data_IF_982256860843
#
_entry.id   IF_982256860843
#
_cell.length_a   1.000
_cell.length_b   1.000
_cell.length_c   1.000
_cell.angle_alpha   90.00
_cell.angle_beta   90.00
_cell.angle_gamma   90.00
#
_symmetry.space_group_name_H-M   'P 1'
#
loop_
_entity.id
_entity.type
_entity.pdbx_description
1 polymer ?
#
# COMPACT_ATOMS: atom_id res chain seq x y z
N UNK A 1 11.00 6.48 11.46
CA UNK A 1 10.91 6.68 10.49
C UNK A 1 11.56 5.45 9.44
N UNK A 2 12.79 6.10 9.72
CA UNK A 2 13.55 4.85 9.17
C UNK A 2 13.79 3.87 9.63
N UNK A 3 13.82 3.24 10.79
CA UNK A 3 13.26 2.16 11.22
C UNK A 3 12.22 1.38 11.08
N UNK A 4 11.44 2.00 10.69
CA UNK A 4 10.22 1.74 10.91
C UNK A 4 9.55 0.85 8.98
N UNK A 5 10.29 1.42 8.29
CA UNK A 5 10.19 1.28 6.83
C UNK A 5 11.49 0.27 6.54
N UNK A 6 12.31 -0.07 7.67
CA UNK A 6 13.82 -0.85 7.59
C UNK A 6 12.32 -2.38 7.89
N UNK A 7 11.91 -2.10 8.98
CA UNK A 7 10.92 -3.50 9.16
C UNK A 7 10.02 -3.85 8.77
N UNK A 8 9.38 -2.53 8.13
CA UNK A 8 8.38 -3.57 6.72
C UNK A 8 8.87 -3.90 5.89
N UNK A 9 9.95 -3.64 5.56
CA UNK A 9 10.78 -4.47 3.97
C UNK A 9 11.16 -6.06 4.69
N UNK A 10 11.55 -5.95 5.85
CA UNK A 10 11.93 -7.13 6.64
C UNK A 10 10.64 -7.90 6.73
N UNK A 11 9.91 -7.55 7.15
CA UNK A 11 8.85 -8.41 6.85
C UNK A 11 7.85 -8.51 5.73
N UNK A 12 7.88 -7.66 4.71
CA UNK A 12 7.30 -8.04 3.46
C UNK A 12 8.25 -9.04 2.23
N UNK A 13 9.64 -8.70 2.97
CA UNK A 13 10.73 -9.43 1.50
C UNK A 13 10.92 -10.54 1.99
N UNK A 14 10.55 -11.99 1.12
CA UNK A 14 11.05 -13.36 1.53
C UNK A 14 11.78 -13.83 0.73
N UNK A 15 12.83 -14.68 0.86
CA UNK A 15 13.80 -15.13 -0.02
C UNK A 15 12.40 -16.32 -0.97
N UNK A 16 12.68 -16.56 -2.24
CA UNK A 16 11.56 -17.36 -3.05
C UNK A 16 10.61 -16.76 -3.50
N UNK A 17 10.32 -15.22 -3.28
CA UNK A 17 9.42 -14.23 -4.08
C UNK A 17 10.03 -14.07 -5.48
N UNK A 18 8.69 -14.39 -6.33
CA UNK A 18 8.88 -14.77 -7.39
C UNK A 18 8.07 -13.02 -8.72
N UNK A 19 8.91 -12.32 -9.11
CA UNK A 19 8.28 -11.57 -10.62
C UNK A 19 8.24 -12.28 -11.81
N UNK A 20 7.49 -11.79 -13.14
CA UNK A 20 7.69 -12.03 -13.86
C UNK A 20 8.70 -11.34 -14.81
N UNK A 21 9.52 -12.27 -15.33
CA UNK A 21 10.61 -11.62 -16.14
C UNK A 21 10.29 -10.57 -17.49
N UNK A 22 10.88 -9.80 -17.60
CA UNK A 22 10.64 -9.34 -19.14
C UNK A 22 12.24 -8.59 -19.35
N UNK A 23 12.72 -8.44 -20.61
CA UNK A 23 13.77 -7.98 -21.08
C UNK A 23 14.57 -6.73 -20.07
N UNK A 24 13.56 -5.81 -19.24
CA UNK A 24 14.06 -4.78 -18.74
C UNK A 24 14.63 -4.59 -17.54
N UNK A 25 13.96 -6.76 -17.00
CA UNK A 25 14.36 -6.33 -15.68
C UNK A 25 16.04 -6.15 -15.26
N UNK A 26 16.27 -5.46 -14.57
CA UNK A 26 17.67 -5.05 -14.01
C UNK A 26 18.34 -6.37 -13.49
N UNK A 27 19.08 -7.06 -13.93
CA UNK A 27 20.06 -7.60 -13.50
C UNK A 27 20.55 -7.93 -12.15
N UNK A 28 21.07 -6.91 -11.67
CA UNK A 28 20.92 -6.92 -10.28
C UNK A 28 19.87 -6.97 -8.32
N UNK A 29 18.97 -7.42 -9.50
CA UNK A 29 17.54 -7.60 -8.52
C UNK A 29 16.98 -8.58 -9.25
N UNK A 30 17.41 -9.38 -9.90
CA UNK A 30 17.21 -11.19 -9.99
C UNK A 30 18.46 -11.46 -9.25
N UNK A 31 17.72 -12.58 -8.39
CA UNK A 31 18.31 -13.86 -7.44
C UNK A 31 18.76 -14.82 -8.34
N UNK A 32 17.73 -15.37 -8.88
CA UNK A 32 17.66 -16.52 -9.89
C UNK A 32 17.44 -16.10 -11.55
N UNK A 33 17.93 -16.90 -12.56
CA UNK A 33 18.15 -16.41 -13.89
C UNK A 33 16.18 -17.07 -13.72
N UNK A 34 15.31 -16.59 -15.18
CA UNK A 34 13.88 -17.00 -14.91
C UNK A 34 13.69 -18.11 -15.65
N UNK A 35 12.35 -18.47 -14.92
CA UNK A 35 12.06 -20.23 -15.14
C UNK A 35 11.53 -20.56 -16.46
N UNK A 36 10.88 -21.62 -16.75
CA UNK A 36 10.39 -22.22 -17.62
C UNK A 36 8.79 -21.94 -17.95
N UNK A 37 8.36 -21.26 -16.68
CA UNK A 37 7.09 -20.24 -16.63
C UNK A 37 7.52 -18.39 -16.58
N UNK A 38 8.80 -18.05 -17.14
CA UNK A 38 9.84 -17.16 -17.66
C UNK A 38 9.13 -16.34 -15.76
N UNK A 39 8.87 -16.56 -14.96
CA UNK A 39 9.75 -16.04 -13.48
C UNK A 39 10.90 -15.91 -13.13
N UNK A 40 11.38 -15.02 -11.94
CA UNK A 40 12.16 -15.35 -11.47
C UNK A 40 12.37 -14.66 -10.05
N UNK A 41 13.19 -15.23 -8.98
CA UNK A 41 13.31 -14.97 -8.35
C UNK A 41 14.45 -13.34 -7.72
N UNK A 42 13.23 -12.38 -7.14
CA UNK A 42 13.49 -11.26 -7.27
C UNK A 42 14.55 -10.39 -5.63
N UNK A 43 14.84 -9.76 -5.76
CA UNK A 43 15.40 -9.18 -4.16
C UNK A 43 15.53 -7.45 -4.27
N UNK A 44 15.22 -7.32 -2.77
CA UNK A 44 15.54 -5.49 -2.57
C UNK A 44 16.71 -4.95 -3.29
N UNK A 45 16.75 -4.02 -3.92
CA UNK A 45 17.99 -3.35 -4.06
C UNK A 45 18.00 -1.37 -3.43
N UNK A 46 18.95 -1.15 -3.30
CA UNK A 46 18.76 0.20 -2.99
C UNK A 46 18.15 1.24 -3.87
N UNK A 47 16.73 1.76 -3.65
CA UNK A 47 16.72 3.09 -4.22
C UNK A 47 17.74 4.32 -4.72
N UNK A 48 17.18 4.65 -5.94
CA UNK A 48 18.42 6.27 -6.09
C UNK A 48 17.05 7.02 -6.46
N UNK A 49 16.02 6.94 -6.35
CA UNK A 49 14.83 8.28 -6.55
C UNK A 49 15.50 9.02 -5.55
N UNK A 50 15.20 10.84 -6.23
CA UNK A 50 15.24 11.85 -5.11
C UNK A 50 13.93 12.24 -5.06
N UNK A 51 13.89 13.39 -4.04
CA UNK A 51 12.40 13.87 -3.51
C UNK A 51 11.94 14.93 -4.85
N UNK A 52 12.98 15.49 -5.80
CA UNK A 52 12.46 15.82 -7.27
C UNK A 52 11.30 15.37 -8.22
N UNK A 53 12.10 13.55 -8.09
CA UNK A 53 11.51 12.74 -9.20
C UNK A 53 9.91 12.80 -8.48
N UNK A 54 9.57 12.95 -6.94
CA UNK A 54 8.56 13.07 -6.96
C UNK A 54 7.51 14.36 -7.06
N UNK A 55 7.79 15.23 -6.57
CA UNK A 55 7.62 16.69 -7.20
C UNK A 55 7.29 17.20 -8.31
N UNK A 56 7.82 16.38 -9.52
CA UNK A 56 7.38 16.57 -10.86
C UNK A 56 6.22 15.51 -11.35
N UNK A 57 5.63 14.21 -10.81
CA UNK A 57 4.50 14.02 -10.67
C UNK A 57 3.98 14.77 -9.59
N UNK A 58 3.79 15.38 -8.61
CA UNK A 58 2.90 16.02 -7.78
C UNK A 58 2.52 17.43 -8.55
N UNK A 59 3.99 18.25 -8.83
CA UNK A 59 3.70 19.67 -10.28
C UNK A 59 2.56 18.48 -11.33
N UNK A 60 2.70 17.42 -12.09
CA UNK A 60 2.13 17.45 -13.46
C UNK A 60 0.72 16.85 -12.68
N UNK A 61 0.10 16.19 -11.72
CA UNK A 61 -1.63 15.83 -11.18
C UNK A 61 -1.94 17.21 -9.82
N UNK A 62 -0.91 18.24 -9.83
CA UNK A 62 -1.66 19.32 -8.97
C UNK A 62 -1.99 18.77 -7.29
N UNK A 63 -0.93 17.85 -6.91
CA UNK A 63 -1.07 17.04 -5.87
C UNK A 63 0.04 17.14 -4.75
N UNK A 64 -0.38 16.71 -3.69
CA UNK A 64 0.89 16.29 -2.55
C UNK A 64 1.07 15.49 -2.17
N UNK A 65 2.14 14.56 -2.17
CA UNK A 65 1.99 13.46 -1.17
C UNK A 65 2.63 13.45 -0.09
N UNK A 66 2.44 11.98 1.53
CA UNK A 66 3.21 12.20 2.48
C UNK A 66 4.80 12.65 2.49
N UNK A 67 5.69 12.95 3.11
CA UNK A 67 7.12 12.87 3.08
C UNK A 67 7.12 11.34 3.68
N UNK A 68 6.47 10.94 4.41
CA UNK A 68 6.51 9.29 4.81
C UNK A 68 6.23 8.19 3.82
N UNK A 69 5.47 8.87 3.27
CA UNK A 69 5.18 7.64 1.83
C UNK A 69 6.87 7.97 0.93
N UNK A 70 6.90 9.05 0.68
CA UNK A 70 8.35 9.55 -0.66
C UNK A 70 9.10 8.85 0.09
N UNK A 71 9.43 8.67 1.66
CA UNK A 71 10.41 8.19 2.41
C UNK A 71 10.62 6.60 2.10
N UNK A 72 9.26 6.31 2.14
CA UNK A 72 9.14 4.54 2.60
C UNK A 72 9.65 4.21 0.53
N UNK A 73 8.83 4.74 -0.21
CA UNK A 73 8.61 4.22 -1.38
C UNK A 73 10.27 4.36 -2.52
N UNK A 74 10.73 5.69 -1.98
CA UNK A 74 12.29 5.60 -2.23
C UNK A 74 13.47 4.77 -1.72
N UNK A 75 13.31 4.06 -0.72
CA UNK A 75 14.08 3.60 -0.07
C UNK A 75 15.18 2.38 -0.39
N UNK A 76 13.94 1.45 -1.33
CA UNK A 76 14.90 0.23 -2.24
C UNK A 76 13.69 0.74 -3.62
N UNK A 77 14.42 -0.84 -4.27
CA UNK A 77 13.55 -0.76 -5.37
C UNK A 77 12.74 -2.50 -5.47
N UNK A 78 11.70 -2.39 -5.51
CA UNK A 78 11.28 -3.49 -5.49
C UNK A 78 10.17 -3.91 -6.93
N UNK A 79 9.50 -5.52 -6.79
CA UNK A 79 8.86 -5.94 -7.97
C UNK A 79 7.48 -6.35 -7.62
N UNK A 80 7.24 -5.92 -6.64
CA UNK A 80 5.63 -5.91 -6.09
C UNK A 80 5.94 -5.62 -4.18
N UNK A 81 4.54 -5.60 -4.48
CA UNK A 81 4.38 -5.04 -2.69
C UNK A 81 2.96 -5.13 -2.49
N UNK A 82 2.18 -6.49 -2.96
CA UNK A 82 1.02 -7.21 -2.48
C UNK A 82 1.17 -7.51 -1.14
N UNK A 83 0.68 -7.02 -0.04
CA UNK A 83 0.18 -7.41 1.34
C UNK A 83 -1.23 -8.16 1.81
N UNK A 84 -1.35 -9.04 0.79
CA UNK A 84 -2.74 -9.62 0.92
C UNK A 84 -3.59 -8.74 1.24
N UNK A 85 -3.73 -7.63 2.24
CA UNK A 85 -4.92 -6.82 2.81
C UNK A 85 -5.21 -5.64 2.15
N UNK A 86 -3.77 -5.08 1.18
CA UNK A 86 -3.19 -3.67 0.83
C UNK A 86 -2.20 -4.03 -0.28
N UNK A 87 -2.63 -3.36 -1.41
CA UNK A 87 -1.40 -3.55 -2.56
C UNK A 87 -0.81 -2.39 -2.65
N UNK A 88 0.25 -2.25 -1.94
CA UNK A 88 1.01 -0.97 -2.13
C UNK A 88 1.79 -0.84 -3.77
N UNK A 89 2.24 0.43 -4.05
CA UNK A 89 2.66 0.75 -5.53
C UNK A 89 4.03 0.09 -5.33
N UNK A 90 4.11 -0.54 -6.62
CA UNK A 90 5.68 -1.00 -6.21
C UNK A 90 6.71 -0.21 -7.12
N UNK A 91 7.96 -0.06 -6.60
CA UNK A 91 9.07 0.82 -7.41
C UNK A 91 10.18 0.04 -8.15
N UNK A 92 10.06 -0.31 -9.29
CA UNK A 92 10.74 -1.49 -9.87
C UNK A 92 11.87 -0.08 -10.78
N UNK A 93 13.23 -0.55 -10.79
CA UNK A 93 14.24 0.13 -11.62
C UNK A 93 14.05 0.69 -12.95
N UNK A 94 13.22 0.19 -13.56
CA UNK A 94 13.09 0.81 -14.85
C UNK A 94 12.11 1.23 -15.08
N UNK A 95 11.01 1.92 -14.17
CA UNK A 95 9.97 2.61 -13.86
C UNK A 95 9.03 2.90 -12.69
N UNK A 96 10.11 3.58 -11.86
CA UNK A 96 9.92 3.36 -10.35
C UNK A 96 8.84 4.35 -10.12
N UNK A 97 8.65 5.01 -10.49
CA UNK A 97 7.47 5.91 -10.10
C UNK A 97 5.37 5.57 -11.14
N UNK A 98 5.64 4.11 -11.91
CA UNK A 98 4.89 4.01 -12.65
C UNK A 98 3.54 3.44 -12.56
N UNK A 99 3.61 2.83 -11.36
CA UNK A 99 2.32 2.28 -10.61
C UNK A 99 1.38 3.42 -9.60
N UNK A 100 2.75 4.77 -9.15
CA UNK A 100 2.08 5.65 -8.82
C UNK A 100 1.31 6.42 -9.65
N UNK A 101 1.58 6.77 -10.87
CA UNK A 101 1.38 7.71 -12.07
C UNK A 101 -0.29 6.36 -12.61
N UNK A 102 0.04 5.47 -12.55
CA UNK A 102 -1.27 4.67 -12.90
C UNK A 102 -2.20 4.87 -12.39
N UNK A 103 -2.35 5.17 -11.12
CA UNK A 103 -3.46 5.40 -9.81
C UNK A 103 -3.83 6.36 -9.75
N UNK A 104 -2.43 7.77 -10.34
CA UNK A 104 -3.31 8.65 -10.60
C UNK A 104 -3.79 9.08 -11.90
N UNK A 105 -3.02 8.83 -12.96
CA UNK A 105 -3.85 8.74 -14.43
C UNK A 105 -4.78 7.75 -14.79
N UNK A 106 -5.79 7.84 -13.79
CA UNK A 106 -7.35 7.27 -14.25
C UNK A 106 -8.73 8.15 -14.21
N UNK A 107 -9.37 7.79 -14.53
CA UNK A 107 -10.94 8.84 -14.59
C UNK A 107 -11.61 8.75 -13.36
N UNK A 108 -11.49 7.68 -12.53
CA UNK A 108 -11.94 7.80 -10.96
C UNK A 108 -10.71 9.37 -10.27
N UNK A 109 -9.19 9.02 -10.19
CA UNK A 109 -8.99 9.89 -9.62
C UNK A 109 -8.69 11.34 -10.33
N UNK A 110 -8.79 11.66 -11.45
CA UNK A 110 -9.37 12.51 -12.00
C UNK A 110 -10.53 13.71 -11.75
N UNK A 111 -11.16 12.96 -10.43
CA UNK A 111 -12.57 13.27 -9.68
C UNK A 111 -12.09 13.46 -8.39
N UNK A 112 -11.74 12.27 -7.93
CA UNK A 112 -11.24 12.52 -6.27
C UNK A 112 -9.97 13.41 -5.81
N UNK A 113 -9.09 13.86 -6.67
CA UNK A 113 -7.70 14.75 -7.08
C UNK A 113 -8.38 16.01 -6.61
N UNK A 114 -9.69 16.85 -6.95
CA UNK A 114 -10.04 17.93 -6.79
C UNK A 114 -10.99 18.48 -5.58
N UNK A 115 -11.63 16.64 -5.21
CA UNK A 115 -11.61 16.31 -3.51
C UNK A 115 -10.43 16.92 -1.96
N UNK A 116 -9.85 16.61 -2.82
CA UNK A 116 -8.57 16.63 -1.61
C UNK A 116 -8.20 14.99 -1.56
N UNK A 117 -8.98 14.05 -2.03
CA UNK A 117 -8.25 12.59 -2.04
C UNK A 117 -7.31 12.17 -2.97
N UNK A 118 -6.45 11.72 -2.99
CA UNK A 118 -5.26 11.20 -3.66
C UNK A 118 -5.35 9.81 -3.50
N UNK A 119 -5.20 8.80 -4.58
CA UNK A 119 -5.04 7.51 -4.39
C UNK A 119 -3.69 7.30 -4.83
N UNK A 120 -3.35 6.00 -4.35
CA UNK A 120 -2.12 5.79 -4.02
C UNK A 120 -1.87 4.08 -4.40
N UNK A 121 -2.72 3.67 -3.66
CA UNK A 121 -2.57 1.93 -3.43
C UNK A 121 -3.73 1.47 -3.93
N UNK A 122 -4.06 -0.05 -3.73
CA UNK A 122 -5.61 -0.91 -3.78
C UNK A 122 -5.59 -1.61 -2.76
N UNK A 123 -7.12 -1.33 -2.55
CA UNK A 123 -7.43 -2.35 -1.25
C UNK A 123 -7.39 -4.05 -1.56
N UNK A 124 -6.99 -4.81 -0.79
CA UNK A 124 -7.23 -6.32 -0.72
C UNK A 124 -8.11 -7.11 -1.50
N UNK A 125 -9.40 -6.68 -1.24
CA UNK A 125 -10.20 -7.64 -2.10
C UNK A 125 -10.88 -6.67 -3.13
N UNK A 126 -9.99 -5.49 -4.05
CA UNK A 126 -10.23 -5.30 -4.89
C UNK A 126 -11.82 -4.29 -4.72
N UNK A 127 -12.24 -3.86 -3.71
CA UNK A 127 -12.95 -2.58 -3.72
C UNK A 127 -12.99 -1.33 -4.32
N UNK A 128 -11.33 -1.01 -4.61
CA UNK A 128 -11.29 0.26 -4.93
C UNK A 128 -9.70 0.72 -4.19
N UNK A 129 -9.53 2.14 -4.80
CA UNK A 129 -8.11 2.44 -4.08
C UNK A 129 -8.41 2.84 -3.14
N UNK A 130 -6.95 2.71 -2.38
CA UNK A 130 -6.79 3.48 -0.87
C UNK A 130 -6.58 5.00 -1.65
N UNK A 131 -6.72 6.08 -0.43
CA UNK A 131 -6.72 7.48 -0.58
C UNK A 131 -6.12 8.08 0.85
N UNK A 132 -5.29 9.04 0.36
CA UNK A 132 -5.09 10.20 1.24
C UNK A 132 -6.03 10.93 1.33
N UNK A 133 -6.64 11.61 2.61
CA UNK A 133 -7.46 12.61 2.58
C UNK A 133 -6.46 13.78 3.55
N UNK A 134 -6.48 14.55 1.86
CA UNK A 134 -5.79 16.41 2.10
C UNK A 134 -6.54 17.44 2.74
N UNK A 135 -8.04 16.59 2.85
CA UNK A 135 -9.13 18.19 3.06
C UNK A 135 -8.74 19.05 3.94
N UNK A 136 -8.52 18.19 5.40
CA UNK A 136 -7.98 19.27 6.19
C UNK A 136 -6.53 19.18 6.76
N UNK A 137 -5.66 19.05 5.52
CA UNK A 137 -3.80 19.02 6.33
C UNK A 137 -3.46 20.41 6.54
N UNK A 138 -2.48 19.86 7.94
CA UNK A 138 -2.13 21.16 8.18
C UNK A 138 -0.56 20.60 7.67
N UNK A 139 -0.40 20.12 7.63
CA UNK A 139 1.59 19.40 7.12
C UNK A 139 1.23 18.79 5.78
N UNK A 140 2.33 18.24 5.17
CA UNK A 140 2.87 17.19 4.53
C UNK A 140 3.38 15.82 5.76
N UNK A 141 3.22 15.96 6.61
CA UNK A 141 4.34 14.86 7.25
C UNK A 141 3.55 13.54 7.00
N UNK A 142 1.94 13.41 7.03
CA UNK A 142 1.08 12.16 6.55
C UNK A 142 -0.25 12.55 6.81
N UNK A 143 -1.23 11.69 5.88
CA UNK A 143 -2.28 12.03 6.07
C UNK A 143 -3.28 10.79 6.44
N UNK A 144 -4.13 11.11 6.89
CA UNK A 144 -5.34 9.93 7.20
C UNK A 144 -5.75 9.41 5.98
N UNK A 145 -5.74 7.67 5.99
CA UNK A 145 -6.16 7.38 4.89
C UNK A 145 -7.88 6.49 5.06
N UNK A 146 -8.24 6.42 3.79
CA UNK A 146 -9.56 6.14 3.35
C UNK A 146 -9.29 4.78 2.66
N UNK A 147 -10.67 4.06 2.24
CA UNK A 147 -11.28 3.50 0.74
C UNK A 147 -11.91 4.09 0.19
N UNK A 148 -11.65 4.10 -0.91
CA UNK A 148 -12.46 4.60 -1.85
C UNK A 148 -13.24 3.57 -2.45
N UNK A 149 -14.21 3.10 -2.84
CA UNK A 149 -15.31 2.46 -3.78
C UNK A 149 -15.42 2.93 -5.08
N UNK A 150 -15.23 2.32 -5.70
CA UNK A 150 -15.12 2.54 -7.27
C UNK A 150 -16.13 2.78 -7.93
N UNK A 151 -17.08 1.78 -7.28
CA UNK A 151 -18.35 1.51 -8.09
C UNK A 151 -19.40 2.95 -7.69
N UNK A 152 -18.51 3.84 -7.20
CA UNK A 152 -19.49 5.18 -6.95
C UNK A 152 -18.87 5.79 -8.14
N UNK A 153 -17.83 5.96 -9.04
CA UNK A 153 -17.56 6.79 -10.51
C UNK A 153 -17.27 8.10 -9.99
N UNK A 154 -16.72 8.37 -8.91
CA UNK A 154 -16.22 9.59 -8.12
C UNK A 154 -16.68 10.31 -7.10
N UNK A 155 -18.56 10.04 -6.91
CA UNK A 155 -18.60 10.52 -5.76
C UNK A 155 -18.40 9.76 -4.18
N UNK A 156 -18.69 11.15 -3.14
CA UNK A 156 -18.04 10.83 -1.99
C UNK A 156 -18.99 10.04 -1.19
N UNK A 157 -20.08 9.52 -1.91
CA UNK A 157 -21.22 8.47 -1.16
C UNK A 157 -19.80 7.00 -0.95
N UNK A 158 -18.80 6.71 -1.78
CA UNK A 158 -18.09 5.57 -1.97
C UNK A 158 -16.94 5.65 -1.12
N UNK A 159 -16.93 7.14 -0.16
CA UNK A 159 -15.72 6.97 0.44
C UNK A 159 -16.14 6.53 1.58
N UNK A 160 -15.03 5.66 2.50
CA UNK A 160 -14.75 4.62 4.02
C UNK A 160 -14.88 6.52 5.36
N UNK A 161 -15.16 6.11 6.31
CA UNK A 161 -14.39 6.46 7.36
C UNK A 161 -12.85 6.33 7.21
N UNK A 162 -11.97 6.89 7.73
CA UNK A 162 -10.65 6.86 7.98
C UNK A 162 -10.45 5.70 8.44
N UNK A 163 -9.83 4.43 7.64
CA UNK A 163 -9.32 3.18 7.81
C UNK A 163 -8.00 3.22 8.68
N UNK A 164 -7.19 3.91 8.18
CA UNK A 164 -6.24 4.17 9.49
C UNK A 164 -5.53 5.89 9.34
N UNK A 165 -5.42 6.41 10.33
CA UNK A 165 -5.33 7.72 11.07
C UNK A 165 -3.77 8.14 9.94
N UNK A 166 -3.09 7.33 9.39
CA UNK A 166 -1.57 8.27 9.22
C UNK A 166 -1.30 6.62 8.16
N UNK A 167 -0.55 7.03 7.15
CA UNK A 167 0.69 6.24 6.54
C UNK A 167 1.61 5.83 7.02
N UNK A 168 2.38 5.88 7.96
CA UNK A 168 2.88 5.24 8.90
C UNK A 168 2.68 4.41 9.97
N UNK A 169 1.04 4.85 10.28
CA UNK A 169 0.26 3.97 11.27
C UNK A 169 0.05 2.45 10.34
N UNK A 170 -0.38 2.79 8.97
CA UNK A 170 -0.69 1.57 7.95
C UNK A 170 0.53 0.88 8.00
N UNK A 171 1.51 1.50 7.33
CA UNK A 171 2.63 0.48 7.31
C UNK A 171 3.13 0.12 8.99
N UNK A 172 2.90 0.59 9.77
CA UNK A 172 2.70 -0.36 11.60
C UNK A 172 2.16 -1.52 11.31
N UNK A 173 0.53 -1.24 11.08
CA UNK A 173 -0.17 -2.31 11.11
C UNK A 173 -0.04 -3.53 9.55
N UNK A 174 0.23 -3.19 8.64
CA UNK A 174 0.86 -4.09 7.84
C UNK A 174 2.13 -4.82 8.21
N UNK A 175 3.34 -4.58 8.57
CA UNK A 175 4.13 -4.84 9.18
C UNK A 175 4.32 -5.91 10.69
N UNK A 176 3.19 -5.68 11.12
CA UNK A 176 2.35 -6.56 12.16
C UNK A 176 2.00 -7.37 12.06
N UNK A 177 1.04 -7.54 10.93
CA UNK A 177 0.15 -8.28 10.08
C UNK A 177 0.95 -9.25 9.59
N UNK A 178 2.00 -8.80 8.75
CA UNK A 178 3.36 -10.01 7.99
C UNK A 178 3.70 -10.86 8.38
N UNK A 179 4.21 -9.76 10.25
CA UNK A 179 4.97 -11.03 11.02
C UNK A 179 4.24 -11.65 11.91
N UNK A 180 2.84 -11.71 11.92
CA UNK A 180 2.08 -12.49 13.13
C UNK A 180 1.17 -13.58 12.39
N UNK A 181 0.88 -13.26 10.60
CA UNK A 181 -0.08 -14.52 10.44
C UNK A 181 0.51 -15.50 9.68
N UNK A 182 2.29 -15.53 10.35
CA UNK A 182 2.89 -17.23 10.52
C UNK A 182 2.64 -17.74 11.76
N UNK A 183 1.90 -16.94 12.84
CA UNK A 183 1.60 -17.97 13.55
C UNK A 183 0.25 -17.98 14.13
N UNK A 184 -0.79 -16.77 13.64
CA UNK A 184 -2.24 -16.33 14.50
C UNK A 184 -2.89 -16.84 13.22
N UNK A 185 -3.99 -16.71 13.06
CA UNK A 185 -4.95 -16.43 12.07
C UNK A 185 -5.37 -15.29 11.80
N UNK A 186 -5.31 -14.55 10.20
CA UNK A 186 -5.47 -13.11 9.75
C UNK A 186 -6.84 -12.39 10.74
N UNK A 187 -7.43 -13.19 11.13
CA UNK A 187 -8.91 -12.52 11.98
C UNK A 187 -9.03 -12.29 13.41
N UNK A 188 -7.79 -12.85 13.73
CA UNK A 188 -6.85 -12.61 15.27
C UNK A 188 -5.97 -11.70 15.21
N UNK A 189 -4.90 -11.33 13.88
CA UNK A 189 -4.11 -10.23 14.12
C UNK A 189 -4.70 -8.98 13.43
N UNK A 190 -6.14 -8.88 12.55
CA UNK A 190 -6.80 -7.01 12.42
C UNK A 190 -7.21 -6.84 14.17
N UNK A 191 -7.17 -7.55 15.07
CA UNK A 191 -8.22 -6.57 16.07
C UNK A 191 -6.52 -6.19 16.71
N UNK A 192 -5.49 -6.62 16.89
CA UNK A 192 -4.11 -5.49 17.27
C UNK A 192 -4.49 -4.27 16.55
N UNK A 193 -5.04 -4.01 15.38
CA UNK A 193 -4.73 -2.81 14.63
C UNK A 193 -5.67 -1.64 15.81
N UNK A 194 -6.34 -2.20 15.83
CA UNK A 194 -6.84 -1.15 17.17
C UNK A 194 -6.39 -0.51 18.29
N UNK A 195 -5.19 -0.97 18.93
CA UNK A 195 -4.27 -0.85 19.81
C UNK A 195 -2.71 0.36 19.46
N UNK A 196 -2.86 -0.72 18.07
CA UNK A 196 -1.51 -0.08 16.94
C UNK A 196 -1.62 1.30 16.47
N UNK A 197 -3.27 1.63 16.06
CA UNK A 197 -3.65 2.90 15.40
C UNK A 197 -5.14 3.17 15.73
N UNK A 198 -5.31 3.83 17.61
CA UNK A 198 -6.49 3.92 18.08
C UNK A 198 -7.22 5.17 17.48
N UNK A 199 -6.63 5.86 16.60
CA UNK A 199 -7.15 6.80 15.94
C UNK A 199 -7.92 6.50 14.74
N UNK A 200 -7.08 5.67 14.13
CA UNK A 200 -7.96 5.47 12.97
C UNK A 200 -8.42 3.88 12.69
N UNK A 201 -7.85 2.86 13.19
CA UNK A 201 -7.83 1.40 13.01
C UNK A 201 -9.18 1.36 13.94
N UNK A 202 -9.07 1.57 15.17
CA UNK A 202 -9.39 1.35 16.49
C UNK A 202 -10.82 2.84 16.88
N UNK A 203 -10.67 3.53 15.76
CA UNK A 203 -11.86 4.81 16.23
C UNK A 203 -12.57 4.44 14.93
N UNK A 204 -12.92 5.55 13.95
CA UNK A 204 -13.53 5.29 12.93
C UNK A 204 -13.25 4.49 11.59
N UNK A 205 -12.28 3.69 11.74
CA UNK A 205 -12.01 2.60 10.94
C UNK A 205 -12.46 0.98 11.31
N UNK A 206 -12.66 1.34 12.91
CA UNK A 206 -13.14 0.08 13.62
C UNK A 206 -14.22 -0.80 13.05
N UNK A 207 -15.29 -0.26 12.55
CA UNK A 207 -16.48 -0.77 11.67
C UNK A 207 -15.76 -1.19 10.19
N UNK A 208 -15.18 -0.89 9.68
CA UNK A 208 -13.89 -1.33 8.36
C UNK A 208 -13.32 -3.15 8.29
N UNK A 209 -12.84 -2.34 9.49
CA UNK A 209 -11.77 -3.66 10.60
C UNK A 209 -12.97 -4.83 11.03
N UNK A 210 -13.55 -4.66 11.37
CA UNK A 210 -14.43 -6.09 12.04
C UNK A 210 -14.95 -6.68 10.33
N UNK A 211 -15.68 -5.77 9.59
CA UNK A 211 -16.38 -6.65 8.12
C UNK A 211 -14.91 -7.72 8.04
N UNK A 212 -13.66 -7.11 7.81
CA UNK A 212 -12.64 -7.94 7.12
C UNK A 212 -12.22 -9.16 8.58
N UNK A 213 -12.22 -8.59 9.89
CA UNK A 213 -12.25 -10.07 11.35
C UNK A 213 -13.67 -11.03 10.79
N UNK A 214 -14.45 -10.79 10.48
CA UNK A 214 -15.70 -11.27 10.13
C UNK A 214 -15.72 -12.00 8.91
N UNK A 215 -15.26 -11.61 7.42
CA UNK A 215 -15.14 -12.12 6.63
C UNK A 215 -14.19 -13.32 6.42
N UNK A 216 -13.21 -13.18 6.93
CA UNK A 216 -11.42 -13.93 7.55
C UNK A 216 -12.19 -14.94 8.61
N UNK A 217 -12.80 -14.22 9.34
CA UNK A 217 -13.59 -15.82 10.20
C UNK A 217 -14.34 -16.91 9.37
N UNK A 218 -14.99 -16.47 8.70
CA UNK A 218 -16.23 -17.53 8.07
C UNK A 218 -15.48 -18.09 6.69
N UNK A 219 -14.49 -17.00 5.83
CA UNK A 219 -13.83 -17.94 5.05
C UNK A 219 -12.95 -19.07 5.34
N UNK A 220 -12.30 -18.90 7.44
CA UNK A 220 -11.67 -20.00 7.76
C UNK A 220 -12.48 -21.38 8.53
N UNK A 221 -13.48 -20.78 8.61
CA UNK A 221 -14.45 -21.67 9.57
C UNK A 221 -14.92 -22.78 8.22
N UNK A 222 -15.18 -22.12 7.05
CA UNK A 222 -15.75 -22.45 5.91
C UNK A 222 -14.60 -23.63 5.13
N UNK A 223 -13.45 -23.35 5.25
CA UNK A 223 -12.50 -23.26 4.07
C UNK A 223 -11.38 -24.18 4.92
N UNK A 224 -11.55 -23.39 5.72
CA UNK A 224 -10.01 -24.23 7.03
C UNK A 224 -8.70 -23.83 7.02
N UNK A 225 -8.46 -23.01 6.36
CA UNK A 225 -6.83 -22.52 5.39
C UNK A 225 -6.77 -20.41 6.63
#
# INVERSE_FOLDING_TARGET
MIDEIEEFFKAYWRAGMKAGYTENVPKEMMVSAPNSEGSYEWKLIPGVLTNEDYKNVETQFKITFPENFIAWHKRYFFEDCDCSIIRLPFSSPIRPLQEIIDNLDWYIAEQLIPLGLIPFANEGNDAGPLVFDTRNAIGKEDFPIRVYDHEYGGDLDGLSEIIFSSFRKMLTCLTHFLTEIEKRKRFEVFADFYEIDPEGAGATGKEYWESWITMERANFEEFGY
#
